data_IF_278506584991
#
_entry.id   IF_278506584991
#
_cell.length_a   1.000
_cell.length_b   1.000
_cell.length_c   1.000
_cell.angle_alpha   90.00
_cell.angle_beta   90.00
_cell.angle_gamma   90.00
#
_symmetry.space_group_name_H-M   'P 1'
#
loop_
_entity.id
_entity.type
_entity.pdbx_description
1 polymer ?
#
# COMPACT_ATOMS: atom_id res chain seq x y z
N UNK A 1 2.00 -5.34 -16.87
CA UNK A 1 1.42 -6.75 -16.88
C UNK A 1 2.43 -7.26 -15.70
N UNK A 2 3.94 -7.07 -16.03
CA UNK A 2 5.29 -7.58 -15.23
C UNK A 2 4.83 -7.51 -13.68
N UNK A 3 4.61 -5.99 -13.57
CA UNK A 3 4.10 -5.15 -12.11
C UNK A 3 3.08 -5.77 -11.46
N UNK A 4 2.12 -6.13 -12.28
CA UNK A 4 0.50 -6.63 -11.84
C UNK A 4 0.99 -8.05 -11.02
N UNK A 5 1.71 -9.07 -11.73
CA UNK A 5 1.89 -10.18 -11.74
C UNK A 5 2.72 -10.49 -10.61
N UNK A 6 3.75 -9.50 -10.17
CA UNK A 6 4.22 -9.58 -8.97
C UNK A 6 3.92 -8.95 -7.65
N UNK A 7 3.14 -7.74 -7.80
CA UNK A 7 2.02 -7.23 -6.66
C UNK A 7 1.20 -8.63 -6.17
N UNK A 8 0.34 -9.13 -7.30
CA UNK A 8 -0.55 -10.50 -6.97
C UNK A 8 0.38 -11.73 -6.38
N UNK A 9 1.54 -12.13 -7.15
CA UNK A 9 2.41 -12.88 -6.15
C UNK A 9 2.26 -12.47 -4.19
N UNK A 10 2.88 -11.21 -4.00
CA UNK A 10 3.70 -11.03 -2.73
C UNK A 10 2.48 -10.62 -2.33
N UNK A 11 1.01 -9.92 -2.46
CA UNK A 11 0.22 -9.80 -2.02
C UNK A 11 -0.59 -10.87 -1.50
N UNK A 12 -0.68 -12.21 -2.08
CA UNK A 12 -1.61 -12.86 -1.57
C UNK A 12 -0.37 -13.21 -0.15
N UNK A 13 -2.06 -14.10 0.86
CA UNK A 13 -1.06 -14.15 2.31
C UNK A 13 -0.38 -15.73 1.98
N UNK A 14 -0.86 -16.69 0.97
CA UNK A 14 -0.11 -17.98 0.81
C UNK A 14 0.88 -18.59 1.03
N UNK A 15 2.37 -16.96 0.32
CA UNK A 15 3.24 -17.52 -0.12
C UNK A 15 3.94 -17.00 1.33
N UNK A 16 3.47 -16.88 2.45
CA UNK A 16 3.84 -16.63 4.04
C UNK A 16 4.60 -14.90 4.32
N UNK A 17 4.65 -14.30 3.04
CA UNK A 17 5.60 -12.60 2.84
C UNK A 17 4.78 -12.47 4.31
N UNK A 18 5.19 -11.73 5.33
CA UNK A 18 4.79 -11.14 6.70
C UNK A 18 4.69 -9.68 5.93
N UNK A 19 3.65 -9.25 7.09
CA UNK A 19 2.76 -8.15 6.14
C UNK A 19 3.46 -6.82 5.85
N UNK A 20 4.89 -6.22 7.03
CA UNK A 20 5.76 -5.43 7.26
C UNK A 20 6.62 -5.80 5.79
N UNK A 21 6.66 -6.96 5.49
CA UNK A 21 7.92 -6.99 4.70
C UNK A 21 7.28 -6.82 3.08
N UNK A 22 5.73 -6.62 3.00
CA UNK A 22 5.03 -7.07 1.59
C UNK A 22 5.56 -5.63 0.90
N UNK A 23 5.75 -3.93 1.33
CA UNK A 23 5.95 -2.75 0.89
C UNK A 23 7.39 -2.81 0.77
N UNK A 24 8.35 -3.42 1.13
CA UNK A 24 9.90 -3.57 1.09
C UNK A 24 10.11 -4.39 -0.29
N UNK A 25 9.23 -5.80 -0.33
CA UNK A 25 9.26 -6.46 -1.58
C UNK A 25 8.58 -6.01 -2.71
N UNK A 26 7.51 -5.21 -2.84
CA UNK A 26 7.21 -4.14 -3.85
C UNK A 26 8.17 -3.16 -4.20
N UNK A 27 8.50 -2.73 -3.24
CA UNK A 27 9.66 -1.50 -4.00
C UNK A 27 11.05 -2.17 -4.58
N UNK A 28 11.39 -3.05 -3.75
CA UNK A 28 12.41 -3.84 -4.67
C UNK A 28 12.28 -4.51 -6.08
N UNK A 29 10.58 -5.02 -5.99
CA UNK A 29 10.34 -5.44 -7.22
C UNK A 29 9.82 -4.38 -8.48
N UNK A 30 9.35 -3.08 -8.35
CA UNK A 30 9.83 -1.38 -8.82
C UNK A 30 10.72 -0.90 -9.23
N UNK A 31 11.68 -1.05 -8.21
CA UNK A 31 13.32 -0.37 -8.90
C UNK A 31 13.97 -1.66 -9.45
N UNK A 32 14.09 -3.04 -9.57
CA UNK A 32 14.52 -3.60 -10.68
C UNK A 32 13.81 -3.56 -12.05
N UNK A 33 12.71 -3.43 -11.81
CA UNK A 33 11.97 -3.32 -13.12
C UNK A 33 12.39 -1.79 -13.93
N UNK A 34 12.46 -1.07 -13.23
CA UNK A 34 12.79 0.30 -13.30
C UNK A 34 14.41 0.22 -14.47
N UNK A 35 15.38 -0.52 -13.55
CA UNK A 35 16.80 -0.55 -13.69
C UNK A 35 16.56 -1.92 -15.79
N UNK A 36 15.72 -2.14 -15.22
CA UNK A 36 15.65 -3.31 -16.37
C UNK A 36 14.89 -2.54 -17.58
N UNK A 37 14.06 -1.79 -17.22
CA UNK A 37 13.50 -1.13 -18.66
C UNK A 37 13.68 0.35 -18.72
N UNK A 38 14.73 1.29 -18.47
CA UNK A 38 15.00 2.35 -18.14
C UNK A 38 15.06 3.00 -19.44
N UNK A 39 15.77 2.61 -20.39
CA UNK A 39 15.97 2.95 -21.74
C UNK A 39 14.99 2.87 -22.71
N UNK A 40 13.81 2.13 -21.92
CA UNK A 40 12.70 2.27 -23.15
C UNK A 40 11.68 3.88 -22.53
N UNK A 41 11.12 3.28 -21.74
CA UNK A 41 10.05 4.65 -20.79
C UNK A 41 9.98 4.84 -19.16
N UNK A 42 11.33 4.47 -18.83
CA UNK A 42 11.69 4.15 -17.17
C UNK A 42 9.84 3.83 -16.49
N UNK A 43 9.48 2.51 -16.97
CA UNK A 43 8.29 2.30 -16.63
C UNK A 43 7.33 3.28 -15.91
N UNK A 44 6.97 3.55 -17.15
CA UNK A 44 5.67 4.57 -16.61
C UNK A 44 4.77 3.52 -16.22
N UNK A 45 4.49 3.18 -15.51
CA UNK A 45 3.25 2.21 -15.21
C UNK A 45 2.26 2.98 -14.18
N UNK A 46 2.06 3.82 -13.88
CA UNK A 46 0.98 4.84 -13.35
C UNK A 46 0.92 6.07 -13.32
N UNK A 47 -0.71 6.03 -14.04
CA UNK A 47 -0.85 7.27 -14.84
C UNK A 47 -1.17 8.61 -13.95
N UNK A 48 -1.54 8.46 -12.30
CA UNK A 48 -1.60 9.45 -12.03
C UNK A 48 0.07 9.87 -11.63
N UNK A 49 1.10 9.17 -11.90
CA UNK A 49 2.40 9.28 -11.78
C UNK A 49 3.09 10.52 -12.80
N UNK A 50 2.38 10.52 -13.88
CA UNK A 50 2.90 10.75 -15.35
C UNK A 50 1.80 11.99 -15.62
N UNK A 51 0.38 11.95 -15.09
CA UNK A 51 -0.07 13.16 -15.48
C UNK A 51 -0.03 14.33 -14.21
N UNK A 52 0.51 14.07 -13.05
CA UNK A 52 0.37 15.12 -12.17
C UNK A 52 1.42 16.47 -12.66
N UNK A 53 2.49 15.49 -12.60
CA UNK A 53 3.92 16.50 -13.19
C UNK A 53 3.78 17.05 -14.31
N UNK A 54 3.09 16.63 -15.07
CA UNK A 54 2.62 17.34 -16.41
C UNK A 54 1.91 18.63 -16.64
N UNK A 55 0.97 18.52 -15.67
CA UNK A 55 -0.38 19.69 -15.47
C UNK A 55 0.26 20.43 -14.69
N UNK A 56 1.43 20.21 -13.80
CA UNK A 56 2.51 21.31 -12.81
C UNK A 56 2.91 21.83 -13.68
N UNK A 57 4.01 21.37 -14.69
CA UNK A 57 4.83 21.73 -15.80
C UNK A 57 4.22 22.64 -16.86
N UNK A 58 2.72 22.28 -17.23
CA UNK A 58 1.92 23.32 -18.04
C UNK A 58 1.56 24.38 -17.43
N UNK A 59 1.34 24.25 -15.99
CA UNK A 59 0.36 25.66 -15.47
C UNK A 59 2.20 26.62 -15.20
N UNK A 60 3.24 26.20 -14.60
CA UNK A 60 4.19 26.60 -14.22
C UNK A 60 5.00 27.26 -15.78
N UNK A 61 4.21 27.07 -17.08
CA UNK A 61 4.77 28.12 -18.46
C UNK A 61 5.38 27.32 -19.16
N UNK A 62 5.41 25.94 -19.54
CA UNK A 62 6.10 24.95 -20.56
C UNK A 62 5.31 25.43 -21.26
N UNK A 63 4.42 25.49 -21.28
CA UNK A 63 3.38 25.20 -22.49
C UNK A 63 2.63 24.20 -22.81
N UNK A 64 2.33 23.94 -24.19
CA UNK A 64 1.61 22.90 -24.63
C UNK A 64 2.42 21.34 -24.40
N UNK A 65 3.49 21.70 -25.18
CA UNK A 65 5.15 21.12 -25.56
C UNK A 65 5.30 19.85 -24.55
N UNK A 66 4.59 19.78 -23.30
CA UNK A 66 5.14 19.00 -22.52
C UNK A 66 3.70 17.87 -22.38
N UNK A 67 2.78 17.84 -23.83
CA UNK A 67 2.12 16.92 -23.70
C UNK A 67 2.16 16.16 -25.33
N UNK A 68 2.87 16.91 -25.91
CA UNK A 68 3.37 16.48 -27.17
C UNK A 68 5.35 16.01 -27.18
N UNK A 69 5.82 14.90 -27.33
CA UNK A 69 6.75 14.54 -27.74
C UNK A 69 7.04 13.80 -29.53
N UNK A 70 8.00 15.11 -30.06
CA UNK A 70 8.28 14.88 -31.73
C UNK A 70 6.73 14.80 -32.39
N UNK A 71 5.64 15.55 -31.75
CA UNK A 71 4.65 15.50 -32.79
C UNK A 71 3.57 14.23 -32.66
N UNK A 72 3.66 13.64 -31.71
CA UNK A 72 3.24 12.43 -30.87
C UNK A 72 2.79 12.41 -29.90
N UNK A 73 1.06 12.59 -29.60
CA UNK A 73 0.40 12.89 -28.55
C UNK A 73 0.92 11.78 -26.74
N UNK A 74 2.25 11.82 -26.88
CA UNK A 74 2.62 11.23 -25.98
C UNK A 74 2.50 10.69 -24.47
N UNK A 75 1.48 11.81 -24.61
CA UNK A 75 0.55 11.62 -22.83
C UNK A 75 -0.19 10.20 -22.60
N UNK A 76 -0.92 9.81 -24.29
CA UNK A 76 -1.78 8.68 -24.49
C UNK A 76 -0.97 7.33 -23.30
N UNK A 77 0.25 7.34 -24.07
CA UNK A 77 0.83 5.87 -23.84
C UNK A 77 1.11 5.47 -22.38
N UNK A 78 1.82 6.53 -21.70
CA UNK A 78 0.97 6.28 -20.08
C UNK A 78 -0.15 6.31 -19.60
N UNK A 79 -1.19 6.70 -20.16
CA UNK A 79 -2.33 6.29 -19.38
C UNK A 79 -3.06 5.04 -19.99
N UNK A 80 -2.87 4.61 -21.50
CA UNK A 80 -3.64 3.27 -21.72
C UNK A 80 -2.69 2.21 -21.78
N UNK A 81 -1.24 2.45 -21.98
CA UNK A 81 -0.41 1.41 -21.41
C UNK A 81 -0.50 0.28 -20.39
N UNK A 82 -0.77 1.51 -19.15
CA UNK A 82 -0.69 0.98 -17.89
C UNK A 82 -1.93 -0.05 -17.57
N UNK A 83 -3.20 0.79 -18.11
CA UNK A 83 -5.01 0.08 -17.80
C UNK A 83 -4.81 -1.31 -18.82
N UNK A 84 -4.32 -1.19 -19.88
CA UNK A 84 -4.37 -2.75 -20.82
C UNK A 84 -3.27 -3.83 -20.04
N UNK A 85 -2.14 -3.18 -19.40
CA UNK A 85 -0.86 -4.11 -18.51
C UNK A 85 -1.22 -4.47 -17.21
N UNK A 86 -2.29 -4.13 -16.86
CA UNK A 86 -3.13 -4.16 -15.82
C UNK A 86 -3.99 -5.15 -15.96
N UNK A 87 -4.93 -5.22 -17.27
CA UNK A 87 -5.98 -6.17 -17.50
C UNK A 87 -5.35 -7.36 -17.69
N UNK A 88 -4.35 -7.91 -18.33
CA UNK A 88 -3.66 -8.40 -19.30
C UNK A 88 -3.01 -9.17 -17.95
N UNK A 89 -2.32 -8.19 -16.99
CA UNK A 89 -1.50 -8.76 -16.25
C UNK A 89 -2.23 -9.76 -15.00
N UNK A 90 -3.84 -8.93 -14.65
CA UNK A 90 -4.19 -10.23 -14.15
C UNK A 90 -5.30 -10.96 -14.38
N UNK A 91 -5.05 -11.48 -15.39
CA UNK A 91 -5.96 -12.23 -16.53
C UNK A 91 -5.19 -13.29 -16.58
N UNK A 92 -3.80 -13.14 -16.73
CA UNK A 92 -2.85 -13.95 -16.60
C UNK A 92 -2.86 -14.55 -15.39
N UNK A 93 -2.53 -13.65 -14.56
CA UNK A 93 -2.12 -14.68 -13.51
C UNK A 93 -3.40 -15.64 -12.97
N UNK A 94 -4.07 -15.21 -13.12
CA UNK A 94 -5.60 -16.14 -12.81
C UNK A 94 -5.44 -17.43 -13.23
N UNK A 95 -5.34 -17.11 -15.04
CA UNK A 95 -5.29 -18.52 -15.32
C UNK A 95 -3.85 -19.27 -15.66
N UNK A 96 -3.01 -18.53 -15.11
CA UNK A 96 -1.59 -19.84 -14.77
C UNK A 96 -1.49 -19.93 -13.93
N UNK A 97 -1.65 -18.70 -12.71
CA UNK A 97 -1.51 -19.56 -11.01
C UNK A 97 -2.65 -19.69 -10.42
N UNK A 98 -3.89 -18.43 -10.41
CA UNK A 98 -5.07 -18.85 -9.86
C UNK A 98 -5.40 -20.18 -10.06
N UNK A 99 -5.87 -20.73 -11.15
CA UNK A 99 -6.45 -22.33 -11.74
C UNK A 99 -6.23 -23.24 -10.89
N UNK A 100 -4.27 -23.17 -10.30
CA UNK A 100 -3.65 -24.09 -9.84
C UNK A 100 -3.69 -23.77 -8.71
N UNK A 101 -3.57 -22.80 -7.78
CA UNK A 101 -4.02 -22.52 -6.38
C UNK A 101 -5.17 -22.32 -5.94
N UNK A 102 -5.45 -23.23 -5.73
CA UNK A 102 -6.87 -23.06 -4.75
C UNK A 102 -7.04 -21.83 -3.56
N UNK A 103 -7.64 -20.99 -3.73
CA UNK A 103 -7.36 -19.84 -2.92
C UNK A 103 -8.74 -20.04 -1.87
N UNK A 104 -7.34 -20.60 -0.34
CA UNK A 104 -7.71 -19.90 0.81
C UNK A 104 -8.54 -19.39 1.12
N UNK A 105 -10.05 -19.19 2.03
CA UNK A 105 -10.84 -17.84 1.20
C UNK A 105 -10.16 -17.09 2.64
N UNK A 106 -10.13 -15.88 1.71
CA UNK A 106 -10.11 -14.37 2.87
C UNK A 106 -9.92 -14.21 4.11
N UNK A 107 -11.11 -15.42 4.70
CA UNK A 107 -11.64 -15.50 5.93
C UNK A 107 -11.17 -15.99 6.91
N UNK A 108 -9.80 -16.48 6.82
CA UNK A 108 -9.32 -17.33 7.84
C UNK A 108 -8.89 -16.09 9.07
N UNK A 109 -9.90 -16.25 9.92
CA UNK A 109 -9.54 -15.28 11.29
C UNK A 109 -8.48 -15.34 12.08
N UNK A 110 -7.40 -14.54 11.66
CA UNK A 110 -6.33 -13.98 12.74
C UNK A 110 -7.55 -13.01 13.25
N UNK A 111 -7.78 -13.68 14.25
CA UNK A 111 -8.67 -12.89 15.57
C UNK A 111 -7.83 -11.57 15.26
N UNK A 112 -7.91 -10.25 15.07
CA UNK A 112 -7.47 -9.31 15.31
C UNK A 112 -7.47 -9.09 16.75
N UNK A 113 -6.33 -9.05 16.84
CA UNK A 113 -5.96 -8.88 18.63
C UNK A 113 -7.07 -8.07 19.04
N UNK A 114 -8.08 -8.45 19.94
CA UNK A 114 -9.07 -7.82 20.50
C UNK A 114 -8.31 -6.89 21.24
N UNK A 115 -8.57 -5.31 20.83
CA UNK A 115 -7.85 -4.18 21.20
C UNK A 115 -8.51 -4.21 22.58
N UNK A 116 -7.06 -4.59 23.80
CA UNK A 116 -7.60 -4.58 25.44
C UNK A 116 -8.76 -3.79 25.42
N UNK A 117 -10.09 -4.48 26.05
CA UNK A 117 -11.08 -3.70 26.18
C UNK A 117 -11.33 -2.69 27.06
N UNK A 118 -11.11 -1.39 26.56
CA UNK A 118 -11.40 -0.17 27.15
C UNK A 118 -11.49 0.30 28.74
N UNK A 119 -12.31 -0.81 29.27
CA UNK A 119 -12.86 -1.35 30.20
C UNK A 119 -11.41 -1.60 30.99
N UNK A 120 -10.11 -1.98 30.90
CA UNK A 120 -9.07 -2.62 31.96
C UNK A 120 -8.41 -0.90 31.73
N UNK A 121 -8.90 0.05 31.05
CA UNK A 121 -8.07 1.21 31.41
C UNK A 121 -9.13 2.37 32.24
N UNK A 122 -10.19 2.39 32.31
CA UNK A 122 -10.83 2.78 33.00
C UNK A 122 -11.13 2.31 34.44
N UNK A 123 -11.19 0.88 34.55
CA UNK A 123 -11.19 -0.12 35.72
C UNK A 123 -9.97 0.69 36.63
N UNK A 124 -8.57 0.89 35.55
CA UNK A 124 -7.05 0.71 36.11
C UNK A 124 -7.16 2.34 36.92
N UNK A 125 -7.95 3.33 35.98
CA UNK A 125 -7.62 4.78 36.99
C UNK A 125 -8.48 4.97 37.79
N UNK A 126 -9.94 3.88 38.04
CA UNK A 126 -10.53 3.81 39.48
C UNK A 126 -10.03 3.87 40.43
N UNK A 127 -8.93 2.08 40.37
CA UNK A 127 -8.83 1.63 41.21
C UNK A 127 -7.45 2.58 41.63
N UNK A 128 -6.81 3.35 40.44
CA UNK A 128 -5.62 4.74 41.30
C UNK A 128 -6.39 5.51 41.92
N UNK A 129 -7.69 6.28 41.83
CA UNK A 129 -8.32 7.00 42.14
C UNK A 129 -8.48 6.96 44.06
N UNK A 130 -9.35 5.50 44.08
CA UNK A 130 -9.69 4.80 45.14
C UNK A 130 -8.29 4.44 46.03
N UNK A 131 -7.01 4.32 45.31
CA UNK A 131 -6.08 4.07 46.64
C UNK A 131 -5.40 5.65 47.27
N UNK A 132 -5.59 6.34 46.15
CA UNK A 132 -4.90 7.99 46.64
C UNK A 132 -5.86 8.79 47.61
N UNK A 133 -7.23 8.18 47.65
CA UNK A 133 -8.00 8.63 48.84
C UNK A 133 -7.98 8.24 49.82
N UNK A 134 -8.07 6.68 49.85
CA UNK A 134 -7.75 6.01 51.20
C UNK A 134 -6.20 6.67 51.64
N UNK A 135 -4.94 6.67 50.83
CA UNK A 135 -3.94 7.24 51.59
C UNK A 135 -3.84 8.18 52.17
N UNK A 136 -5.27 9.30 51.86
CA UNK A 136 -5.03 10.59 52.08
C UNK A 136 -5.96 11.20 53.91
N UNK A 137 -6.82 10.07 53.53
CA UNK A 137 -7.36 9.53 54.91
C UNK A 137 -6.78 8.83 55.96
N UNK A 138 -5.38 7.77 55.85
CA UNK A 138 -5.04 7.22 56.27
C UNK A 138 -3.91 8.46 57.04
N UNK A 139 -2.97 9.35 56.26
CA UNK A 139 -2.00 10.38 56.42
C UNK A 139 -2.29 11.37 57.29
N UNK A 140 -3.75 11.48 57.98
CA UNK A 140 -3.87 12.35 58.54
C UNK A 140 -3.56 12.75 60.17
N UNK A 141 -2.62 13.94 60.64
CA UNK A 141 -1.63 13.79 61.88
C UNK A 141 -2.59 14.01 62.84
N UNK A 142 -3.15 13.13 63.47
CA UNK A 142 -3.54 13.21 64.92
C UNK A 142 -2.87 14.53 65.84
N UNK A 143 -3.76 15.83 65.27
CA UNK A 143 -3.10 16.54 66.42
C UNK A 143 -4.83 16.79 66.84
#
# INVERSE_FOLDING_TARGET
MTLCILIQGITRRRHGVPKHFQPYLVGTAVSLLSLGYSENCMCAMNPARDLGPRIFTLIAGYGWEVFSYRDYGWFFVPIIGPCIGALLGGGLYKIFVGNFVSELPDDYNIPKPKRRPETLTTTASSITNEKEEIISVITLPAY
#
